data_IF_016142493803
#
_entry.id   IF_016142493803
#
_cell.length_a   1.000
_cell.length_b   1.000
_cell.length_c   1.000
_cell.angle_alpha   90.00
_cell.angle_beta   90.00
_cell.angle_gamma   90.00
#
_symmetry.space_group_name_H-M   'P 1'
#
loop_
_entity.id
_entity.type
_entity.pdbx_description
1 polymer ?
#
# COMPACT_ATOMS: atom_id res chain seq x y z
N UNK A 1 34.44 31.35 -58.41
CA UNK A 1 34.11 30.59 -57.52
C UNK A 1 33.52 30.73 -56.30
N UNK A 2 32.08 30.41 -55.56
CA UNK A 2 31.59 31.09 -54.47
C UNK A 2 31.20 29.72 -53.91
N UNK A 3 32.45 29.50 -52.46
CA UNK A 3 32.02 28.29 -51.63
C UNK A 3 31.15 28.40 -50.98
N UNK A 4 30.09 27.87 -50.96
CA UNK A 4 28.91 28.43 -49.93
C UNK A 4 29.17 27.03 -48.97
N UNK A 5 29.60 27.67 -47.49
CA UNK A 5 29.31 26.70 -46.64
C UNK A 5 28.43 26.79 -46.06
N UNK A 6 27.54 25.48 -45.79
CA UNK A 6 26.08 25.04 -45.20
C UNK A 6 26.94 23.96 -43.88
N UNK A 7 26.77 25.01 -42.65
CA UNK A 7 26.94 24.33 -41.44
C UNK A 7 25.51 23.27 -40.90
N UNK A 8 25.73 22.05 -40.48
CA UNK A 8 24.77 21.42 -40.13
C UNK A 8 24.67 21.65 -38.71
N UNK A 9 23.83 22.56 -38.16
CA UNK A 9 23.02 22.31 -36.60
C UNK A 9 22.46 21.09 -36.33
N UNK A 10 23.18 20.22 -35.39
CA UNK A 10 22.68 19.33 -35.14
C UNK A 10 22.49 19.52 -33.58
N UNK A 11 21.22 19.58 -33.79
CA UNK A 11 20.37 19.50 -32.47
C UNK A 11 20.28 18.46 -31.43
N UNK A 12 21.40 17.83 -30.87
CA UNK A 12 21.09 16.74 -29.88
C UNK A 12 20.30 16.73 -28.29
N UNK A 13 18.59 16.69 -28.82
CA UNK A 13 17.76 16.14 -27.74
C UNK A 13 18.68 15.12 -26.88
N UNK A 14 18.95 15.15 -25.72
CA UNK A 14 18.87 14.66 -24.98
C UNK A 14 18.16 14.51 -24.04
N UNK A 15 17.76 12.72 -24.41
CA UNK A 15 16.10 12.77 -23.68
C UNK A 15 16.68 12.25 -22.20
N UNK A 16 16.80 13.03 -20.92
CA UNK A 16 17.22 12.48 -19.74
C UNK A 16 15.82 12.17 -19.06
N UNK A 17 15.75 10.57 -18.62
CA UNK A 17 15.08 9.84 -18.32
C UNK A 17 15.64 10.04 -16.84
N UNK A 18 14.10 10.89 -16.63
CA UNK A 18 13.93 11.21 -14.84
C UNK A 18 13.50 10.38 -14.41
N UNK A 19 14.67 9.51 -12.84
CA UNK A 19 13.91 8.90 -12.17
C UNK A 19 12.66 8.81 -11.38
N UNK A 20 11.33 8.32 -11.90
CA UNK A 20 10.15 8.06 -10.72
C UNK A 20 10.65 7.28 -9.70
N UNK A 21 9.95 7.62 -8.20
CA UNK A 21 9.83 6.71 -7.63
C UNK A 21 8.75 6.43 -7.25
N UNK A 22 7.72 5.50 -6.44
CA UNK A 22 6.45 5.35 -5.56
C UNK A 22 7.18 6.02 -4.12
N UNK A 23 6.04 6.27 -4.02
CA UNK A 23 5.79 6.90 -2.35
C UNK A 23 5.31 6.12 -1.96
N UNK A 24 5.21 5.38 -1.25
CA UNK A 24 4.29 4.75 -0.22
C UNK A 24 4.08 4.95 1.74
N UNK A 25 2.48 5.28 1.49
CA UNK A 25 2.45 5.43 3.27
C UNK A 25 1.05 5.34 3.45
N UNK A 26 1.33 4.76 4.97
CA UNK A 26 -0.07 4.41 5.37
C UNK A 26 -1.07 5.42 5.35
N UNK A 27 -2.04 4.82 5.26
CA UNK A 27 -3.62 5.91 5.99
C UNK A 27 -4.25 5.21 7.36
N UNK A 28 -3.91 6.06 8.53
CA UNK A 28 -4.41 5.40 9.62
C UNK A 28 -5.64 5.41 9.84
N UNK A 29 -5.99 5.10 11.14
CA UNK A 29 -7.45 5.05 11.87
C UNK A 29 -8.60 4.21 11.01
N UNK A 30 -8.67 3.19 10.22
CA UNK A 30 -9.22 2.33 9.28
C UNK A 30 -9.13 1.06 9.71
N UNK A 31 -7.76 0.91 10.61
CA UNK A 31 -7.59 -0.48 11.15
C UNK A 31 -7.54 -0.53 12.92
N UNK A 32 -7.49 -1.59 13.44
CA UNK A 32 -7.40 -1.53 14.67
C UNK A 32 -5.90 -1.49 14.93
N UNK A 33 -5.05 -2.41 14.07
CA UNK A 33 -3.31 -1.69 14.13
C UNK A 33 -2.82 -0.77 14.27
N UNK A 34 -3.59 0.19 13.57
CA UNK A 34 -3.24 1.64 14.13
C UNK A 34 -2.96 2.33 14.84
N UNK A 35 -3.97 2.05 15.69
CA UNK A 35 -4.48 2.88 16.94
C UNK A 35 -3.47 2.01 18.04
N UNK A 36 -3.44 2.93 18.98
CA UNK A 36 -2.10 2.92 19.94
C UNK A 36 -2.53 2.04 21.46
N UNK A 37 -4.24 2.14 21.26
CA UNK A 37 -4.87 1.18 21.83
C UNK A 37 -4.25 -0.23 21.67
N UNK A 38 -4.12 -0.62 21.04
CA UNK A 38 -4.11 -2.02 20.33
C UNK A 38 -2.78 -2.67 20.73
N UNK A 39 -2.66 -3.95 21.55
CA UNK A 39 -1.43 -4.64 21.99
C UNK A 39 -1.14 -5.15 20.72
N UNK A 40 -0.66 -5.01 19.94
CA UNK A 40 0.16 -6.31 18.61
C UNK A 40 0.22 -7.31 19.05
N UNK A 41 1.26 -7.70 20.80
CA UNK A 41 1.24 -8.60 20.59
C UNK A 41 0.15 -9.62 21.45
N UNK A 42 -0.86 -9.37 21.34
CA UNK A 42 -2.57 -10.14 21.74
C UNK A 42 -3.25 -9.98 20.68
N UNK A 43 -3.24 -9.11 19.67
CA UNK A 43 -4.34 -8.76 18.84
C UNK A 43 -4.18 -9.77 17.39
N UNK A 44 -5.64 -10.54 17.44
CA UNK A 44 -5.49 -11.91 16.60
C UNK A 44 -6.70 -10.81 15.76
N UNK A 45 -5.86 -10.60 14.01
CA UNK A 45 -6.66 -9.72 13.36
C UNK A 45 -7.83 -10.85 12.68
N UNK A 46 -7.18 -11.96 12.52
CA UNK A 46 -8.37 -12.89 11.82
C UNK A 46 -9.56 -13.16 12.45
N UNK A 47 -9.94 -13.11 13.93
CA UNK A 47 -11.15 -13.30 14.48
C UNK A 47 -11.76 -12.16 14.84
N UNK A 48 -10.99 -10.96 14.32
CA UNK A 48 -11.37 -9.44 14.32
C UNK A 48 -11.50 -8.66 13.06
N UNK A 49 -12.41 -9.52 12.35
CA UNK A 49 -12.63 -8.50 11.09
C UNK A 49 -11.23 -8.13 10.18
N UNK A 50 -10.36 -8.83 10.40
CA UNK A 50 -9.10 -8.23 9.69
C UNK A 50 -8.82 -6.52 10.42
N UNK A 51 -8.99 -6.54 11.49
CA UNK A 51 -9.05 -5.19 12.43
C UNK A 51 -9.58 -4.19 11.78
N UNK A 52 -10.98 -4.40 10.72
CA UNK A 52 -11.45 -3.14 10.23
C UNK A 52 -12.07 -2.33 11.71
N UNK A 53 -11.92 -0.90 11.46
CA UNK A 53 -12.81 -0.59 12.54
C UNK A 53 -14.41 -0.30 12.13
N UNK A 54 -15.22 -0.73 13.05
CA UNK A 54 -16.92 -0.03 12.97
C UNK A 54 -16.99 1.48 12.83
N UNK A 55 -17.57 1.74 12.43
CA UNK A 55 -17.35 3.32 11.67
C UNK A 55 -18.63 3.65 11.04
N UNK A 56 -19.16 4.75 10.84
CA UNK A 56 -18.91 5.52 9.55
C UNK A 56 -18.15 6.45 8.79
N UNK A 57 -17.99 6.41 7.64
CA UNK A 57 -17.41 7.07 7.20
C UNK A 57 -18.26 8.60 5.90
N UNK A 58 -16.79 8.97 5.20
CA UNK A 58 -17.66 10.57 4.47
C UNK A 58 -18.39 9.92 3.32
N UNK A 59 -17.51 9.05 2.63
CA UNK A 59 -18.42 8.36 1.68
C UNK A 59 -19.80 7.59 2.45
N UNK A 60 -20.48 7.53 3.35
CA UNK A 60 -21.95 7.15 3.67
C UNK A 60 -22.64 8.29 3.30
N UNK A 61 -22.47 9.47 3.12
CA UNK A 61 -23.82 10.59 3.17
C UNK A 61 -24.19 10.61 1.67
N UNK A 62 -23.23 10.01 0.55
CA UNK A 62 -23.91 9.83 -0.40
C UNK A 62 -23.95 8.97 -1.13
N UNK A 63 -24.67 8.28 -0.53
CA UNK A 63 -25.20 6.65 -0.95
C UNK A 63 -26.26 6.33 0.67
N UNK A 64 -27.09 5.56 0.22
CA UNK A 64 -28.02 4.54 1.57
C UNK A 64 -27.16 3.62 1.68
N UNK A 65 -26.78 3.48 2.72
CA UNK A 65 -25.57 2.54 3.66
C UNK A 65 -26.23 1.73 4.92
N UNK A 66 -27.91 1.27 5.30
CA UNK A 66 -28.34 0.95 6.18
C UNK A 66 -27.82 -0.51 5.82
N UNK A 67 -28.15 -1.04 4.55
CA UNK A 67 -28.04 -2.07 4.09
C UNK A 67 -26.48 -3.23 4.20
N UNK A 68 -25.75 -2.17 4.35
CA UNK A 68 -24.02 -2.57 4.01
C UNK A 68 -23.39 -3.00 5.28
N UNK A 69 -22.55 -3.90 5.17
CA UNK A 69 -21.54 -4.43 5.90
C UNK A 69 -20.63 -3.18 5.91
N UNK A 70 -19.51 -3.34 7.16
CA UNK A 70 -18.74 -2.56 7.28
C UNK A 70 -17.66 -2.62 6.08
N UNK A 71 -16.81 -4.15 5.65
CA UNK A 71 -16.70 -3.76 4.44
C UNK A 71 -16.89 -2.92 3.23
N UNK A 72 -18.05 -3.59 2.61
CA UNK A 72 -18.94 -2.68 1.65
C UNK A 72 -18.88 -1.36 1.91
N UNK A 73 -19.58 -0.71 3.27
CA UNK A 73 -19.14 0.48 3.31
C UNK A 73 -17.70 1.29 3.18
N UNK A 74 -16.31 0.45 3.98
CA UNK A 74 -15.40 0.76 3.65
C UNK A 74 -14.76 0.83 2.40
N UNK A 75 -15.11 0.04 1.33
CA UNK A 75 -15.08 -0.23 -0.01
C UNK A 75 -15.79 1.03 -0.67
N UNK A 76 -16.27 1.42 -0.32
CA UNK A 76 -17.26 2.38 -0.73
C UNK A 76 -16.18 4.07 -0.99
N UNK A 77 -15.48 3.93 1.03
CA UNK A 77 -14.60 4.84 1.17
C UNK A 77 -13.63 4.80 0.29
N UNK A 78 -12.77 3.45 0.61
CA UNK A 78 -11.48 3.58 -1.18
C UNK A 78 -12.03 3.91 -2.28
N UNK A 79 -13.16 3.87 -2.95
CA UNK A 79 -13.33 4.54 -4.05
C UNK A 79 -13.51 5.79 -4.09
N UNK A 80 -14.20 6.50 -3.17
CA UNK A 80 -14.70 7.71 -2.75
C UNK A 80 -13.24 8.63 -3.21
N UNK A 81 -12.28 8.24 -2.14
CA UNK A 81 -10.45 8.26 -2.00
C UNK A 81 -9.89 8.35 -3.36
N UNK A 82 -10.01 7.51 -4.14
CA UNK A 82 -9.15 7.87 -5.20
C UNK A 82 -10.12 8.47 -6.33
N UNK A 83 -11.35 8.50 -6.10
CA UNK A 83 -12.31 9.66 -6.98
C UNK A 83 -11.60 10.93 -6.90
N UNK A 84 -11.61 11.48 -5.85
CA UNK A 84 -11.12 12.41 -5.26
C UNK A 84 -9.26 13.01 -5.20
N UNK A 85 -8.31 11.98 -5.38
CA UNK A 85 -7.17 12.01 -5.77
C UNK A 85 -7.32 12.69 -6.68
N UNK A 86 -5.42 13.52 -6.47
CA UNK A 86 -4.61 13.71 -7.47
C UNK A 86 -4.24 12.63 -8.58
N UNK A 87 -4.45 12.50 -9.85
CA UNK A 87 -3.74 11.94 -10.63
C UNK A 87 -2.12 10.73 -10.64
N UNK A 88 -1.78 11.22 -8.97
CA UNK A 88 -0.30 10.45 -9.02
C UNK A 88 -0.26 10.03 -7.59
N UNK A 89 -1.73 9.97 -7.22
CA UNK A 89 -1.92 8.90 -6.16
C UNK A 89 -2.90 8.39 -6.21
N UNK A 90 -3.04 7.24 -5.51
CA UNK A 90 -3.75 6.12 -5.59
C UNK A 90 -3.68 5.15 -3.77
N UNK A 91 -5.23 5.07 -3.92
CA UNK A 91 -5.16 4.43 -2.00
C UNK A 91 -5.60 3.22 -2.59
N UNK A 92 -4.76 1.61 -1.86
CA UNK A 92 -4.71 0.60 -1.99
C UNK A 92 -5.32 -0.32 -0.86
N UNK A 93 -5.77 -1.09 -0.97
CA UNK A 93 -5.83 -2.00 0.46
C UNK A 93 -5.00 -3.69 0.12
N UNK A 94 -4.55 -3.78 1.07
CA UNK A 94 -3.38 -4.77 1.20
C UNK A 94 -3.66 -5.82 2.24
N UNK A 95 -3.62 -7.05 1.89
CA UNK A 95 -3.65 -8.26 3.18
C UNK A 95 -2.33 -8.75 2.49
N UNK A 96 -1.19 -8.41 3.48
CA UNK A 96 -0.22 -9.15 3.42
C UNK A 96 0.35 -10.37 4.64
N UNK A 97 0.08 -11.28 3.57
CA UNK A 97 0.55 -12.89 4.70
C UNK A 97 2.01 -13.23 4.85
N UNK A 98 2.80 -13.27 5.68
CA UNK A 98 3.52 -13.74 6.08
C UNK A 98 3.81 -15.51 5.79
N UNK A 99 4.96 -15.64 5.08
CA UNK A 99 5.15 -16.98 4.80
C UNK A 99 5.15 -17.80 6.42
N UNK A 100 4.87 -18.62 6.06
CA UNK A 100 4.49 -19.26 7.42
C UNK A 100 6.05 -19.92 7.85
N UNK A 101 6.71 -20.46 9.27
CA UNK A 101 7.48 -21.46 9.65
C UNK A 101 7.91 -22.53 8.82
N UNK A 102 9.40 -22.52 7.97
CA UNK A 102 9.85 -23.62 7.24
C UNK A 102 10.12 -24.49 8.47
N UNK A 103 10.61 -25.67 7.57
CA UNK A 103 11.22 -26.70 8.61
C UNK A 103 12.71 -26.58 8.68
N UNK A 104 13.43 -25.35 8.09
CA UNK A 104 14.80 -24.85 8.62
C UNK A 104 14.67 -23.98 9.79
N UNK A 105 13.84 -23.42 9.89
CA UNK A 105 13.59 -22.56 11.11
C UNK A 105 13.37 -23.69 12.00
N UNK A 106 12.50 -23.98 12.59
CA UNK A 106 12.12 -25.05 13.54
C UNK A 106 13.34 -25.78 13.87
N UNK A 107 14.02 -26.62 13.04
CA UNK A 107 15.61 -27.72 12.73
C UNK A 107 16.55 -26.19 13.64
N UNK A 108 16.82 -24.96 13.07
CA UNK A 108 17.73 -23.98 14.32
C UNK A 108 17.10 -23.66 15.14
N UNK A 109 15.85 -23.32 15.46
CA UNK A 109 15.51 -23.56 16.85
C UNK A 109 15.82 -24.55 17.76
N UNK A 110 15.54 -25.74 17.52
CA UNK A 110 15.33 -27.08 18.09
C UNK A 110 17.26 -27.06 18.15
N UNK A 111 17.49 -27.81 17.38
CA UNK A 111 18.97 -28.37 17.89
C UNK A 111 20.14 -26.84 17.75
N UNK A 112 20.06 -25.63 17.15
CA UNK A 112 20.61 -24.20 17.74
C UNK A 112 21.38 -24.05 16.88
N UNK A 113 21.77 -22.53 16.78
CA UNK A 113 22.73 -22.34 16.07
C UNK A 113 24.14 -22.90 15.34
N UNK A 114 25.08 -23.52 16.64
CA UNK A 114 26.15 -23.78 16.55
C UNK A 114 26.01 -25.55 16.24
N UNK A 115 24.41 -26.23 16.25
CA UNK A 115 24.74 -27.76 15.54
C UNK A 115 24.28 -27.10 14.21
N UNK A 116 24.21 -26.05 13.43
CA UNK A 116 22.98 -25.64 12.38
C UNK A 116 24.14 -25.44 11.29
N UNK A 117 25.40 -24.62 11.55
CA UNK A 117 26.21 -23.75 10.66
C UNK A 117 27.48 -25.24 10.36
#
# INVERSE_FOLDING_TARGET
MKLSSVAPLALALAATTQASYINYTTVTGYFLQDEESTDASTFDFTTTNFGLINRTYPADKKHHHNDLTQWERFYRQVVELNHQAPSNVDYKVLFLGRHGEGWHNAAQDYYGTPAWN
#
